data_IF_123737658959
#
_entry.id   IF_123737658959
#
_cell.length_a   1.000
_cell.length_b   1.000
_cell.length_c   1.000
_cell.angle_alpha   90.00
_cell.angle_beta   90.00
_cell.angle_gamma   90.00
#
_symmetry.space_group_name_H-M   'P 1'
#
loop_
_entity.id
_entity.type
_entity.pdbx_description
1 polymer ?
#
# COMPACT_ATOMS: atom_id res chain seq x y z
N UNK A 1 -5.34 7.70 -2.12
CA UNK A 1 -5.43 8.93 -3.17
C UNK A 1 -6.66 9.66 -3.89
N UNK A 2 -6.62 10.98 -3.80
CA UNK A 2 -7.84 12.02 -3.72
C UNK A 2 -8.00 11.65 -5.37
N UNK A 3 -9.62 11.57 -5.68
CA UNK A 3 -9.82 11.71 -6.89
C UNK A 3 -9.47 13.02 -7.92
N UNK A 4 -9.77 13.91 -6.62
CA UNK A 4 -8.92 15.14 -7.30
C UNK A 4 -7.83 15.45 -8.16
N UNK A 5 -6.73 14.83 -7.84
CA UNK A 5 -5.57 14.72 -8.08
C UNK A 5 -5.56 14.25 -9.71
N UNK A 6 -6.35 12.92 -10.13
CA UNK A 6 -7.04 12.50 -11.31
C UNK A 6 -7.09 13.38 -12.30
N UNK A 7 -8.20 14.49 -11.72
CA UNK A 7 -9.12 15.46 -12.63
C UNK A 7 -8.09 16.33 -12.98
N UNK A 8 -7.49 16.87 -11.73
CA UNK A 8 -6.36 18.02 -12.38
C UNK A 8 -5.14 17.77 -13.45
N UNK A 9 -5.22 16.76 -13.60
CA UNK A 9 -4.10 15.68 -14.53
C UNK A 9 -4.57 15.78 -15.86
N UNK A 10 -6.34 15.75 -16.17
CA UNK A 10 -7.48 15.53 -17.46
C UNK A 10 -7.39 14.17 -17.62
N UNK A 11 -7.80 13.37 -16.64
CA UNK A 11 -8.67 12.13 -17.15
C UNK A 11 -9.80 12.06 -16.34
N UNK A 12 -10.46 11.43 -17.48
CA UNK A 12 -11.95 11.04 -17.45
C UNK A 12 -12.57 10.32 -16.55
N UNK A 13 -13.53 10.97 -15.64
CA UNK A 13 -14.16 10.06 -14.53
C UNK A 13 -14.46 8.78 -14.48
N UNK A 14 -14.75 7.90 -15.73
CA UNK A 14 -15.18 6.19 -16.14
C UNK A 14 -13.54 5.60 -16.10
N UNK A 15 -12.48 6.44 -16.42
CA UNK A 15 -11.54 6.16 -16.35
C UNK A 15 -10.79 5.52 -15.12
N UNK A 16 -11.21 6.48 -14.39
CA UNK A 16 -10.36 6.91 -12.91
C UNK A 16 -11.56 5.91 -12.13
N UNK A 17 -13.16 5.77 -12.46
CA UNK A 17 -13.35 5.09 -11.82
C UNK A 17 -13.53 3.26 -12.32
N UNK A 18 -12.92 3.12 -13.31
CA UNK A 18 -12.94 1.36 -13.46
C UNK A 18 -11.46 1.09 -13.31
N UNK A 19 -10.13 1.97 -13.33
CA UNK A 19 -8.96 1.57 -12.75
C UNK A 19 -9.31 1.71 -11.07
N UNK A 20 -9.60 2.77 -10.56
CA UNK A 20 -9.27 2.30 -9.12
C UNK A 20 -10.01 1.58 -8.58
N UNK A 21 -11.49 1.41 -8.64
CA UNK A 21 -12.44 0.43 -8.21
C UNK A 21 -12.59 -0.85 -8.51
N UNK A 22 -12.25 -1.22 -9.79
CA UNK A 22 -12.04 -2.67 -10.32
C UNK A 22 -10.97 -3.24 -10.34
N UNK A 23 -9.60 -2.81 -10.57
CA UNK A 23 -8.34 -3.17 -10.99
C UNK A 23 -7.92 -3.61 -9.72
N UNK A 24 -7.83 -2.45 -8.41
CA UNK A 24 -7.16 -2.36 -7.88
C UNK A 24 -7.49 -3.43 -6.04
N UNK A 25 -8.85 -3.71 -6.33
CA UNK A 25 -9.49 -4.63 -5.19
C UNK A 25 -9.08 -6.24 -5.20
N UNK A 26 -9.18 -6.68 -6.34
CA UNK A 26 -8.58 -8.37 -6.76
C UNK A 26 -6.97 -8.11 -6.76
N UNK A 27 -6.47 -7.49 -7.41
CA UNK A 27 -4.91 -7.42 -7.53
C UNK A 27 -4.55 -6.98 -6.09
N UNK A 28 -4.84 -6.37 -5.24
CA UNK A 28 -4.78 -6.10 -3.67
C UNK A 28 -4.30 -7.81 -3.42
N UNK A 29 -5.70 -8.60 -2.93
CA UNK A 29 -5.50 -9.56 -2.83
C UNK A 29 -4.60 -10.69 -3.13
N UNK A 30 -4.30 -10.99 -3.80
CA UNK A 30 -3.57 -11.71 -5.13
C UNK A 30 -2.17 -11.40 -4.44
N UNK A 31 -1.95 -10.24 -4.57
CA UNK A 31 -0.63 -9.70 -4.39
C UNK A 31 -0.21 -9.53 -2.62
N UNK A 32 -1.05 -9.44 -1.96
CA UNK A 32 -1.26 -9.56 -0.35
C UNK A 32 -0.61 -11.24 -0.03
N UNK A 33 -1.26 -12.71 -0.87
CA UNK A 33 -0.76 -13.99 -0.42
C UNK A 33 0.83 -13.80 -1.22
N UNK A 34 1.01 -13.11 -2.54
CA UNK A 34 2.50 -13.26 -2.99
C UNK A 34 3.48 -12.61 -2.09
N UNK A 35 3.28 -10.99 -1.15
CA UNK A 35 4.12 -10.64 -0.22
C UNK A 35 4.04 -11.39 1.02
N UNK A 36 3.27 -12.34 1.33
CA UNK A 36 3.10 -12.87 2.41
C UNK A 36 4.28 -13.57 2.33
N UNK A 37 4.48 -15.10 1.23
CA UNK A 37 4.97 -15.92 0.82
C UNK A 37 6.70 -15.29 1.32
N UNK A 38 7.23 -14.24 0.34
CA UNK A 38 8.14 -13.75 0.42
C UNK A 38 8.32 -13.27 1.77
N UNK A 39 7.76 -12.67 2.77
CA UNK A 39 8.07 -12.12 3.91
C UNK A 39 8.45 -13.44 4.21
N UNK A 40 7.45 -14.67 4.48
CA UNK A 40 8.39 -15.87 4.82
C UNK A 40 9.25 -16.42 4.59
N UNK A 41 9.80 -16.35 3.57
CA UNK A 41 11.17 -16.33 2.97
C UNK A 41 12.10 -15.82 3.12
N UNK A 42 12.88 -14.41 3.83
CA UNK A 42 13.27 -13.69 3.83
C UNK A 42 13.54 -12.95 5.57
N UNK A 43 12.79 -13.44 6.07
CA UNK A 43 12.29 -12.56 7.68
C UNK A 43 11.89 -11.70 6.87
N UNK A 44 10.96 -11.41 8.36
CA UNK A 44 9.48 -10.75 8.43
C UNK A 44 10.20 -8.92 8.33
N UNK A 45 11.26 -8.72 9.13
CA UNK A 45 12.07 -7.25 9.32
C UNK A 45 12.16 -6.47 7.95
N UNK A 46 13.16 -7.29 7.29
CA UNK A 46 13.20 -7.43 5.81
C UNK A 46 12.65 -6.97 4.69
N UNK A 47 10.87 -7.96 5.29
CA UNK A 47 10.35 -7.78 4.24
C UNK A 47 9.42 -6.39 3.96
N UNK A 48 9.49 -6.11 5.51
CA UNK A 48 8.95 -5.08 5.99
C UNK A 48 9.48 -3.59 5.78
N UNK A 49 10.92 -3.21 5.47
CA UNK A 49 11.63 -2.80 4.92
C UNK A 49 12.01 -2.22 3.82
N UNK A 50 11.98 -3.57 2.72
CA UNK A 50 11.38 -3.66 1.12
C UNK A 50 10.00 -3.16 0.29
N UNK A 51 9.08 -3.83 1.52
CA UNK A 51 8.05 -2.91 1.27
C UNK A 51 7.59 -1.66 1.39
N UNK A 52 8.27 -1.26 2.02
CA UNK A 52 8.35 0.76 2.84
C UNK A 52 8.88 0.78 1.83
N UNK A 53 10.46 0.88 1.25
CA UNK A 53 10.94 1.53 0.48
C UNK A 53 10.12 1.10 -1.16
N UNK A 54 9.96 0.41 -1.73
CA UNK A 54 8.53 0.54 -2.92
C UNK A 54 7.55 0.88 -2.80
N UNK A 55 7.15 1.18 -1.04
CA UNK A 55 5.85 2.09 -1.72
C UNK A 55 6.22 3.39 -1.30
N UNK A 56 7.33 3.97 -1.16
CA UNK A 56 7.81 5.10 -1.40
C UNK A 56 7.94 5.43 -2.55
N UNK A 57 8.32 4.36 -3.11
CA UNK A 57 8.67 4.78 -4.77
C UNK A 57 7.94 4.53 -5.74
N UNK A 58 6.48 4.00 -5.25
CA UNK A 58 5.17 4.00 -5.98
C UNK A 58 4.40 5.17 -5.96
N UNK A 59 4.92 6.13 -4.57
CA UNK A 59 4.39 7.43 -4.16
C UNK A 59 4.88 8.41 -5.18
N UNK A 60 5.96 7.87 -5.20
CA UNK A 60 7.05 8.84 -6.53
C UNK A 60 6.61 8.75 -8.51
N UNK A 61 6.03 7.66 -8.57
CA UNK A 61 5.66 7.28 -9.62
C UNK A 61 4.06 8.44 -10.09
N UNK A 62 3.40 8.59 -8.90
CA UNK A 62 2.47 9.42 -9.15
C UNK A 62 2.98 10.97 -9.05
N UNK A 63 3.50 11.14 -8.84
CA UNK A 63 4.68 12.82 -8.54
C UNK A 63 5.50 12.79 -10.45
N UNK A 64 5.42 11.73 -11.22
CA UNK A 64 5.92 11.81 -12.41
C UNK A 64 4.57 11.50 -13.15
N UNK A 65 3.33 11.14 -13.22
CA UNK A 65 2.37 11.21 -13.67
C UNK A 65 1.99 12.59 -13.64
N UNK A 66 2.30 13.64 -12.70
CA UNK A 66 1.96 14.66 -12.29
C UNK A 66 2.61 15.76 -13.43
N UNK A 67 3.88 15.01 -13.82
CA UNK A 67 4.55 16.24 -14.72
C UNK A 67 4.65 15.41 -16.14
N UNK A 68 4.62 14.19 -16.36
CA UNK A 68 4.60 13.66 -17.57
C UNK A 68 2.72 13.66 -18.26
N UNK A 69 1.81 14.01 -17.98
CA UNK A 69 0.59 14.38 -18.31
C UNK A 69 -0.38 13.11 -18.78
N UNK A 70 -1.14 13.46 -19.18
CA UNK A 70 -2.57 12.17 -19.61
C UNK A 70 -2.36 10.80 -20.18
N UNK A 71 -1.08 9.85 -19.22
CA UNK A 71 -1.23 8.40 -19.86
C UNK A 71 -1.74 7.77 -19.02
N UNK A 72 -2.74 7.05 -20.07
CA UNK A 72 -3.67 6.06 -19.60
C UNK A 72 -2.89 4.57 -18.90
N UNK A 73 -1.51 4.53 -19.97
CA UNK A 73 -0.80 3.09 -19.61
C UNK A 73 -0.01 3.68 -18.18
N UNK A 74 0.83 4.56 -18.39
CA UNK A 74 1.41 4.84 -17.21
C UNK A 74 0.45 4.66 -15.68
N UNK A 75 -0.39 5.09 -15.56
CA UNK A 75 -1.69 5.36 -14.66
C UNK A 75 -2.38 4.22 -14.30
N UNK A 76 -2.36 3.14 -15.33
CA UNK A 76 -2.79 1.79 -15.07
C UNK A 76 -1.33 1.23 -14.52
N UNK A 77 -0.17 1.28 -14.94
CA UNK A 77 0.82 0.36 -14.08
C UNK A 77 1.03 1.23 -12.86
N UNK A 78 0.86 2.77 -12.42
CA UNK A 78 1.42 3.19 -10.91
C UNK A 78 -0.10 2.32 -10.53
N UNK A 79 -1.26 2.47 -10.65
CA UNK A 79 -2.40 2.01 -9.83
C UNK A 79 -1.86 0.49 -9.54
N UNK A 80 -1.27 -0.58 -10.37
CA UNK A 80 -0.63 -2.05 -10.56
C UNK A 80 -0.12 -2.06 -8.98
N UNK A 81 0.78 -0.95 -9.23
CA UNK A 81 2.42 -1.36 -8.53
C UNK A 81 1.79 -1.05 -7.14
N UNK A 82 1.18 0.52 -7.05
CA UNK A 82 0.71 0.95 -5.63
C UNK A 82 -0.15 0.15 -4.84
N UNK A 83 -1.28 -0.73 -5.85
CA UNK A 83 -1.81 -1.69 -5.11
C UNK A 83 -1.05 -3.02 -4.48
N UNK A 84 -0.37 -3.75 -5.57
CA UNK A 84 0.96 -4.00 -4.78
C UNK A 84 2.02 -3.93 -4.06
N UNK A 85 2.36 -2.76 -3.63
CA UNK A 85 3.01 -2.43 -2.25
C UNK A 85 2.30 -2.05 -1.18
N UNK A 86 0.89 -1.58 -1.33
CA UNK A 86 0.05 -0.99 -0.37
C UNK A 86 -0.44 -2.74 0.87
N UNK A 87 -0.67 -3.54 -0.52
CA UNK A 87 -0.96 -5.09 -0.03
C UNK A 87 0.42 -5.76 0.78
N UNK A 88 1.40 -5.43 -0.34
CA UNK A 88 2.41 -6.03 0.79
C UNK A 88 2.99 -5.59 2.41
N UNK A 89 2.90 -4.12 2.35
CA UNK A 89 3.36 -3.42 3.37
C UNK A 89 2.45 -3.78 4.48
N UNK A 90 0.89 -3.78 4.21
CA UNK A 90 -0.21 -4.44 5.25
C UNK A 90 0.48 -5.88 5.85
N UNK A 91 -0.12 -6.29 4.74
CA UNK A 91 0.96 -7.59 5.19
C UNK A 91 2.06 -7.53 5.55
N UNK A 92 3.14 -7.41 5.71
CA UNK A 92 4.08 -6.90 6.41
C UNK A 92 4.33 -6.45 7.37
N UNK A 93 3.27 -5.36 7.43
CA UNK A 93 3.42 -4.46 9.25
C UNK A 93 2.44 -5.69 9.74
N UNK A 94 1.27 -6.00 9.79
CA UNK A 94 0.33 -6.95 10.56
C UNK A 94 1.31 -8.44 10.83
N UNK A 95 2.34 -9.17 10.08
CA UNK A 95 3.15 -9.89 10.49
C UNK A 95 4.32 -9.86 11.43
N UNK A 96 4.50 -8.46 11.42
CA UNK A 96 6.01 -7.40 12.10
C UNK A 96 4.83 -7.68 13.75
N UNK A 97 3.88 -7.26 13.91
CA UNK A 97 3.24 -6.83 14.72
C UNK A 97 2.66 -7.86 15.69
N UNK A 98 2.36 -8.96 15.10
CA UNK A 98 2.08 -10.53 15.69
C UNK A 98 3.26 -10.81 16.00
N UNK A 99 4.58 -10.91 15.64
CA UNK A 99 5.79 -11.22 15.82
C UNK A 99 6.04 -11.21 17.60
N UNK A 100 5.72 -9.35 17.61
CA UNK A 100 6.06 -8.54 18.91
C UNK A 100 5.65 -8.75 20.28
N UNK A 101 3.73 -9.53 19.72
CA UNK A 101 3.00 -9.65 20.63
C UNK A 101 3.14 -10.72 21.34
N UNK A 102 3.38 -10.86 22.63
CA UNK A 102 3.28 -12.74 23.65
C UNK A 102 1.95 -13.00 23.28
N UNK A 103 1.91 -14.39 23.54
CA UNK A 103 0.87 -15.43 23.52
C UNK A 103 -0.03 -15.17 24.45
N UNK A 104 0.03 -15.28 25.70
CA UNK A 104 -0.86 -14.85 26.35
C UNK A 104 -1.84 -13.84 26.62
N UNK A 105 -1.76 -12.49 25.92
CA UNK A 105 -2.67 -11.07 25.63
C UNK A 105 -2.07 -10.82 24.66
N UNK A 106 -2.16 -11.52 23.70
CA UNK A 106 -2.19 -11.21 21.95
C UNK A 106 -3.12 -10.24 21.30
N UNK A 107 -4.56 -10.20 21.92
CA UNK A 107 -5.52 -9.21 21.30
C UNK A 107 -4.69 -7.70 21.95
N UNK A 108 -4.81 -7.53 22.84
CA UNK A 108 -4.57 -6.34 23.52
C UNK A 108 -3.70 -5.85 23.47
N UNK A 109 -2.35 -6.34 23.53
CA UNK A 109 -0.64 -6.07 22.47
C UNK A 109 -1.11 -5.81 21.21
N UNK A 110 -1.65 -6.48 20.45
CA UNK A 110 -1.67 -6.18 19.14
C UNK A 110 -2.03 -4.73 18.89
N UNK A 111 -3.98 -4.92 19.55
CA UNK A 111 -4.61 -3.70 19.59
C UNK A 111 -3.52 -2.40 19.76
N UNK A 112 -3.27 -2.15 20.72
CA UNK A 112 -2.44 -1.42 21.55
C UNK A 112 -1.20 -0.96 20.44
N UNK A 113 -0.14 -2.15 19.61
CA UNK A 113 0.80 -1.50 18.91
C UNK A 113 -0.01 -1.43 17.39
N UNK A 114 -0.51 -1.94 17.04
CA UNK A 114 -1.61 -1.42 15.77
C UNK A 114 -2.15 -0.32 16.07
N UNK A 115 -2.56 0.53 17.05
CA UNK A 115 -3.08 1.65 17.28
C UNK A 115 -1.88 2.96 17.38
N UNK A 116 -0.91 2.46 18.03
CA UNK A 116 0.24 3.47 17.72
C UNK A 116 1.07 3.68 16.73
N UNK A 117 0.81 2.82 15.37
CA UNK A 117 1.30 2.36 14.30
C UNK A 117 0.66 4.07 13.48
N UNK A 118 -1.17 3.37 13.58
CA UNK A 118 -1.76 4.24 13.04
C UNK A 118 -1.57 5.95 13.72
N UNK A 119 -1.26 6.37 14.89
CA UNK A 119 -1.08 7.45 15.64
C UNK A 119 -0.31 8.17 14.94
N UNK A 120 0.61 7.27 14.24
CA UNK A 120 1.76 8.19 13.89
C UNK A 120 1.52 8.64 12.50
N UNK A 121 0.78 8.06 11.95
CA UNK A 121 0.29 8.04 10.44
C UNK A 121 -0.75 9.17 10.23
N UNK A 122 -1.47 9.42 11.35
CA UNK A 122 -2.55 10.44 11.52
C UNK A 122 -2.04 11.64 12.03
N UNK A 123 -0.75 11.58 12.92
CA UNK A 123 -0.32 13.23 13.24
C UNK A 123 0.45 13.52 12.13
N UNK A 124 1.13 12.68 11.69
CA UNK A 124 1.78 13.51 10.26
C UNK A 124 1.10 13.77 8.72
N UNK A 125 -0.04 13.03 9.13
CA UNK A 125 -0.90 13.41 7.59
C UNK A 125 -2.17 14.40 7.72
N UNK A 126 -1.58 15.15 9.26
CA UNK A 126 -2.95 16.20 9.77
C UNK A 126 -2.39 17.60 8.93
#
# INVERSE_FOLDING_TARGET
MSIVFYKEVGFSNTQIANYSKLGTGLITIIFAFLGSIFNHKYGIVKGLFISGVAMAASNLMFSWIALAGPQEHLYAMAIVVDGFTQAWSLVAMVAFISMLCDRAFSATHYALLASLGNLGRTLLSS
#
